data_IF_751928874868
#
_entry.id   IF_751928874868
#
_cell.length_a   1.000
_cell.length_b   1.000
_cell.length_c   1.000
_cell.angle_alpha   90.00
_cell.angle_beta   90.00
_cell.angle_gamma   90.00
#
_symmetry.space_group_name_H-M   'P 1'
#
loop_
_entity.id
_entity.type
_entity.pdbx_description
1 polymer ?
#
# COMPACT_ATOMS: atom_id res chain seq x y z
N UNK A 1 17.76 15.24 -11.12
CA UNK A 1 17.78 14.62 -12.19
C UNK A 1 18.74 14.85 -13.18
N UNK A 2 20.46 14.45 -13.41
CA UNK A 2 21.38 14.78 -13.98
C UNK A 2 21.52 13.48 -15.47
N UNK A 3 21.85 14.23 -16.38
CA UNK A 3 21.56 12.91 -17.52
C UNK A 3 23.50 12.90 -17.59
N UNK A 4 24.19 11.67 -17.93
CA UNK A 4 25.21 11.52 -17.68
C UNK A 4 25.28 10.91 -19.37
N UNK A 5 24.81 10.71 -19.93
CA UNK A 5 24.48 10.27 -21.23
C UNK A 5 23.84 11.14 -22.45
N UNK A 6 23.46 12.05 -22.18
CA UNK A 6 23.30 13.12 -22.93
C UNK A 6 21.88 13.34 -23.72
N UNK A 7 21.39 12.04 -23.43
CA UNK A 7 19.99 11.12 -24.11
C UNK A 7 18.53 11.37 -24.35
N UNK A 8 17.81 11.98 -24.90
CA UNK A 8 16.34 12.29 -24.53
C UNK A 8 15.70 10.71 -24.22
N UNK A 9 16.07 9.78 -24.63
CA UNK A 9 15.46 8.85 -23.77
C UNK A 9 15.63 8.69 -22.58
N UNK A 10 16.88 8.98 -22.08
CA UNK A 10 17.43 8.97 -20.46
C UNK A 10 15.95 9.18 -19.85
N UNK A 11 15.70 10.68 -20.10
CA UNK A 11 14.19 11.36 -19.72
C UNK A 11 13.14 10.58 -19.85
N UNK A 12 12.59 9.79 -21.08
CA UNK A 12 11.71 8.88 -21.02
C UNK A 12 11.31 7.69 -20.34
N UNK A 13 13.04 6.95 -20.16
CA UNK A 13 12.97 5.84 -18.93
C UNK A 13 12.67 6.21 -17.63
N UNK A 14 13.41 7.63 -17.33
CA UNK A 14 12.86 8.12 -15.86
C UNK A 14 11.35 8.62 -15.50
N UNK A 15 10.82 9.17 -16.61
CA UNK A 15 9.28 9.17 -16.46
C UNK A 15 8.44 7.82 -16.47
N UNK A 16 8.51 6.88 -17.05
CA UNK A 16 8.32 5.24 -16.62
C UNK A 16 8.85 4.81 -15.44
N UNK A 17 10.07 4.69 -15.11
CA UNK A 17 10.61 4.90 -13.37
C UNK A 17 9.34 5.05 -12.60
N UNK A 18 9.37 6.68 -12.98
CA UNK A 18 8.57 7.79 -11.81
C UNK A 18 7.22 7.12 -11.60
N UNK A 19 6.74 6.63 -12.63
CA UNK A 19 5.15 6.05 -12.61
C UNK A 19 4.78 4.84 -12.38
N UNK A 20 6.25 3.71 -12.45
CA UNK A 20 6.10 2.60 -11.80
C UNK A 20 6.15 2.78 -10.14
N UNK A 21 6.91 3.47 -9.97
CA UNK A 21 7.22 4.29 -8.48
C UNK A 21 6.20 4.84 -7.65
N UNK A 22 5.32 5.13 -8.35
CA UNK A 22 4.26 5.64 -7.60
C UNK A 22 3.21 4.33 -7.77
N UNK A 23 2.87 3.98 -8.67
CA UNK A 23 2.14 2.90 -8.68
C UNK A 23 2.36 1.22 -7.63
N UNK A 24 3.46 1.82 -7.38
CA UNK A 24 4.06 0.41 -6.29
C UNK A 24 4.06 1.29 -4.69
N UNK A 25 4.21 2.80 -4.83
CA UNK A 25 3.53 3.65 -3.28
C UNK A 25 2.48 3.25 -3.14
N UNK A 26 1.24 3.44 -4.41
CA UNK A 26 -0.42 3.22 -4.12
C UNK A 26 -0.48 1.70 -3.90
N UNK A 27 0.42 0.75 -4.00
CA UNK A 27 0.33 -0.94 -3.71
C UNK A 27 0.60 -1.18 -2.19
N UNK A 28 1.47 -0.63 -1.89
CA UNK A 28 1.79 -0.67 -0.64
C UNK A 28 1.18 0.17 0.56
N UNK A 29 0.68 1.32 -0.24
CA UNK A 29 -0.17 2.13 0.94
C UNK A 29 -1.35 1.65 1.51
N UNK A 30 -1.84 1.00 0.67
CA UNK A 30 -3.37 -0.16 0.69
C UNK A 30 -3.14 -0.97 1.15
N UNK A 31 -2.19 -1.74 1.54
CA UNK A 31 -1.89 -2.89 1.91
C UNK A 31 -2.00 -2.79 3.73
N UNK A 32 -0.75 -1.85 3.68
CA UNK A 32 -0.27 -1.33 4.91
C UNK A 32 -1.87 -0.69 5.72
N UNK A 33 -2.20 0.20 5.01
CA UNK A 33 -3.42 0.71 5.35
C UNK A 33 -4.73 0.08 6.03
N UNK A 34 -4.73 -0.89 4.48
CA UNK A 34 -6.03 -1.93 4.93
C UNK A 34 -5.75 -2.90 6.24
N UNK A 35 -4.66 -3.48 6.11
CA UNK A 35 -4.26 -4.15 7.56
C UNK A 35 -4.37 -3.56 9.02
N UNK A 36 -3.85 -2.24 8.85
CA UNK A 36 -4.40 -1.64 10.30
C UNK A 36 -5.60 -1.33 10.18
N UNK A 37 -6.37 -0.90 9.75
CA UNK A 37 -7.44 -0.58 10.02
C UNK A 37 -8.20 -2.55 10.47
N UNK A 38 -8.05 -3.51 9.69
CA UNK A 38 -8.44 -4.50 10.18
C UNK A 38 -7.59 -4.71 11.66
N UNK A 39 -6.83 -4.42 11.79
CA UNK A 39 -6.68 -4.66 13.35
C UNK A 39 -6.52 -4.04 14.67
N UNK A 40 -6.75 -2.69 14.34
CA UNK A 40 -8.21 -1.74 14.86
C UNK A 40 -9.12 -2.08 15.01
N UNK A 41 -9.61 -2.60 14.15
CA UNK A 41 -11.36 -2.85 13.83
C UNK A 41 -11.40 -4.16 14.80
N UNK A 42 -10.66 -5.45 15.06
CA UNK A 42 -10.57 -6.28 15.77
C UNK A 42 -10.73 -6.28 17.23
N UNK A 43 -9.45 -5.56 17.56
CA UNK A 43 -9.30 -5.04 18.80
C UNK A 43 -10.23 -3.88 19.35
N UNK A 44 -10.94 -3.36 18.31
CA UNK A 44 -12.15 -2.29 18.70
C UNK A 44 -13.55 -3.30 19.39
N UNK A 45 -13.68 -3.67 18.11
CA UNK A 45 -14.85 -4.90 18.23
C UNK A 45 -14.87 -5.88 19.72
N UNK A 46 -13.82 -6.23 19.65
CA UNK A 46 -13.72 -7.59 20.95
C UNK A 46 -13.95 -6.76 22.31
N UNK A 47 -13.22 -5.41 22.31
CA UNK A 47 -13.77 -4.93 23.17
C UNK A 47 -14.66 -4.31 24.02
N UNK A 48 -15.44 -3.94 22.75
CA UNK A 48 -16.95 -3.49 22.38
C UNK A 48 -17.69 -4.64 23.19
N UNK A 49 -17.56 -6.17 22.76
CA UNK A 49 -18.67 -7.13 23.04
C UNK A 49 -18.03 -7.86 24.23
N UNK A 50 -16.51 -7.30 24.87
CA UNK A 50 -16.37 -7.66 26.11
C UNK A 50 -15.56 -9.21 26.05
N UNK A 51 -14.70 -9.33 24.97
CA UNK A 51 -14.39 -10.58 24.56
C UNK A 51 -12.83 -10.03 24.75
N UNK A 52 -11.73 -11.01 24.87
CA UNK A 52 -10.66 -10.69 25.37
C UNK A 52 -9.84 -10.26 24.14
N UNK A 53 -9.11 -9.60 24.38
CA UNK A 53 -8.45 -9.05 22.91
C UNK A 53 -7.44 -10.17 22.41
N UNK A 54 -7.67 -10.60 20.99
CA UNK A 54 -7.47 -11.36 19.96
C UNK A 54 -5.65 -11.19 19.90
N UNK A 55 -5.11 -10.15 20.02
CA UNK A 55 -3.67 -9.64 20.02
C UNK A 55 -3.31 -8.76 21.47
N UNK A 56 -2.48 -9.02 21.60
CA UNK A 56 -1.36 -7.92 22.55
C UNK A 56 -0.90 -6.85 22.29
N UNK A 57 -0.68 -6.07 22.79
CA UNK A 57 0.10 -4.84 22.03
C UNK A 57 1.67 -4.98 21.70
N UNK A 58 2.20 -6.29 22.14
CA UNK A 58 3.75 -6.85 21.96
C UNK A 58 3.34 -7.16 20.43
N UNK A 59 2.19 -8.34 20.51
CA UNK A 59 1.98 -8.91 18.97
C UNK A 59 1.64 -7.79 17.55
N UNK A 60 1.05 -6.79 18.03
CA UNK A 60 0.32 -5.74 17.22
C UNK A 60 1.85 -5.11 16.97
N UNK A 61 2.94 -4.83 17.46
CA UNK A 61 4.09 -4.05 17.52
C UNK A 61 4.76 -5.15 16.08
N UNK A 62 4.41 -6.15 16.33
CA UNK A 62 5.60 -7.51 15.89
C UNK A 62 4.89 -7.56 14.32
N UNK A 63 3.85 -7.26 14.38
CA UNK A 63 2.94 -7.26 12.80
C UNK A 63 3.16 -6.29 12.19
N UNK A 64 3.45 -5.29 12.82
CA UNK A 64 3.48 -3.76 12.01
C UNK A 64 4.91 -3.42 11.80
N UNK A 65 5.89 -4.29 12.11
CA UNK A 65 7.47 -4.26 11.82
C UNK A 65 7.92 -4.91 11.01
N UNK A 66 7.62 -6.49 11.29
CA UNK A 66 8.26 -7.40 10.20
C UNK A 66 7.16 -7.94 9.40
N UNK A 67 5.83 -8.20 9.83
CA UNK A 67 4.68 -8.67 8.60
C UNK A 67 4.44 -7.84 7.72
N UNK A 68 4.67 -6.53 8.12
CA UNK A 68 4.15 -5.66 7.02
C UNK A 68 5.11 -5.04 6.68
N UNK A 69 6.41 -4.59 7.11
CA UNK A 69 7.48 -4.35 6.79
C UNK A 69 8.10 -5.02 5.54
N UNK A 70 8.29 -6.03 5.70
CA UNK A 70 8.49 -6.99 4.80
C UNK A 70 8.10 -6.91 3.22
N UNK A 71 6.62 -7.55 3.19
CA UNK A 71 5.58 -7.06 2.20
C UNK A 71 5.77 -5.88 1.58
N UNK A 72 5.65 -4.94 2.56
CA UNK A 72 5.24 -3.30 2.04
C UNK A 72 6.74 -2.78 1.01
N UNK A 73 7.79 -3.62 1.89
CA UNK A 73 9.31 -2.96 1.16
C UNK A 73 9.47 -4.18 -0.49
N UNK A 74 8.79 -5.31 -0.33
CA UNK A 74 8.40 -6.25 -1.91
C UNK A 74 8.04 -5.45 -2.67
N UNK A 75 6.57 -5.14 -1.97
CA UNK A 75 5.65 -3.77 -3.37
C UNK A 75 6.00 -2.94 -3.34
N UNK A 76 7.26 -2.60 -2.88
CA UNK A 76 7.68 -0.91 -3.54
C UNK A 76 8.61 -1.05 -4.22
N UNK A 77 9.53 -2.67 -5.16
CA UNK A 77 10.27 -3.08 -5.42
C UNK A 77 9.73 -3.48 -7.09
N UNK A 78 8.15 -3.48 -6.74
CA UNK A 78 8.13 -4.36 -8.44
C UNK A 78 8.47 -3.53 -9.50
N UNK A 79 8.23 -4.59 -10.52
CA UNK A 79 8.48 -3.99 -12.39
C UNK A 79 7.43 -2.92 -12.48
N UNK A 80 7.81 -1.84 -13.34
CA UNK A 80 6.80 -0.75 -13.67
C UNK A 80 5.62 -1.47 -14.69
N UNK A 81 4.03 -1.21 -14.28
CA UNK A 81 3.50 -2.13 -15.09
C UNK A 81 3.83 -1.86 -16.83
N UNK A 82 3.02 -2.75 -17.64
CA UNK A 82 3.62 -2.61 -19.02
C UNK A 82 2.37 -1.96 -19.49
N UNK A 83 1.33 -0.89 -18.89
CA UNK A 83 0.73 0.30 -19.43
C UNK A 83 0.94 1.26 -18.94
N UNK A 84 1.82 1.23 -17.93
CA UNK A 84 2.31 2.74 -17.21
C UNK A 84 2.41 4.10 -18.19
N UNK A 85 3.17 3.75 -19.40
CA UNK A 85 3.62 5.01 -20.22
C UNK A 85 2.32 5.24 -21.42
N UNK A 86 1.31 4.04 -21.32
CA UNK A 86 -0.26 4.11 -22.04
C UNK A 86 -1.28 5.04 -21.25
N UNK A 87 -1.22 5.24 -19.63
CA UNK A 87 -1.78 5.99 -18.98
C UNK A 87 -1.56 7.74 -19.04
N UNK A 88 -1.95 8.28 -19.43
CA UNK A 88 -2.72 9.94 -19.16
C UNK A 88 -1.51 10.17 -17.52
N UNK A 89 -0.57 11.21 -17.89
CA UNK A 89 -0.36 11.85 -16.47
C UNK A 89 -1.36 12.06 -15.40
N UNK A 90 -0.99 11.59 -14.19
CA UNK A 90 -2.13 11.85 -13.39
C UNK A 90 -1.77 13.27 -12.79
N UNK A 91 -2.95 13.83 -12.12
CA UNK A 91 -3.27 14.83 -11.79
C UNK A 91 -2.54 15.34 -10.64
N UNK A 92 -2.33 16.23 -10.23
CA UNK A 92 -1.37 16.72 -9.08
C UNK A 92 -2.24 16.58 -7.71
N UNK A 93 -3.53 16.82 -7.79
CA UNK A 93 -4.78 16.71 -6.78
C UNK A 93 -5.24 15.44 -6.16
N UNK A 94 -5.03 14.85 -7.08
CA UNK A 94 -5.27 12.90 -7.17
C UNK A 94 -5.22 12.29 -5.71
N UNK A 95 -5.86 12.06 -5.11
CA UNK A 95 -5.77 11.05 -4.13
C UNK A 95 -4.95 9.96 -4.27
N UNK A 96 -4.23 9.55 -3.31
CA UNK A 96 -3.48 8.19 -3.43
C UNK A 96 -4.36 7.06 -3.53
N UNK A 97 -5.77 7.24 -2.89
CA UNK A 97 -6.18 6.09 -2.35
C UNK A 97 -7.58 6.24 -3.65
N UNK A 98 -7.40 7.10 -4.78
CA UNK A 98 -8.33 7.39 -5.94
C UNK A 98 -8.68 5.22 -6.89
N UNK A 99 -9.52 5.09 -6.81
CA UNK A 99 -9.56 3.32 -7.43
C UNK A 99 -9.42 2.13 -6.65
N UNK A 100 -9.05 2.87 -5.29
CA UNK A 100 -8.72 1.57 -4.33
C UNK A 100 -9.69 1.20 -3.00
N UNK A 101 -10.90 2.03 -3.13
CA UNK A 101 -11.60 2.32 -1.86
C UNK A 101 -12.32 1.44 -1.64
N UNK A 102 -12.99 -0.32 -2.64
CA UNK A 102 -13.24 -1.41 -2.73
C UNK A 102 -12.24 -2.21 -1.84
N UNK A 103 -10.94 -2.05 -1.85
CA UNK A 103 -9.92 -2.77 -1.22
C UNK A 103 -9.54 -2.25 0.16
N UNK A 104 -9.82 -0.78 0.21
CA UNK A 104 -9.78 -0.51 1.58
C UNK A 104 -10.96 -0.54 2.40
N UNK A 105 -12.17 -1.05 1.92
CA UNK A 105 -12.88 -1.46 3.43
C UNK A 105 -13.42 -2.99 3.03
N UNK A 106 -13.46 -3.55 2.07
CA UNK A 106 -13.75 -5.61 1.71
C UNK A 106 -12.08 -6.57 2.75
N UNK A 107 -10.99 -5.79 2.29
CA UNK A 107 -10.02 -5.87 3.00
C UNK A 107 -10.38 -6.71 4.63
N UNK A 108 -10.13 -5.78 5.27
CA UNK A 108 -10.59 -5.02 6.68
C UNK A 108 -11.43 -6.05 7.11
N UNK A 109 -12.89 -5.72 6.85
CA UNK A 109 -14.00 -6.46 7.43
C UNK A 109 -13.50 -7.84 6.97
N UNK A 110 -13.36 -8.38 5.84
CA UNK A 110 -12.57 -9.87 5.44
C UNK A 110 -12.07 -10.19 7.30
N UNK A 111 -11.04 -9.42 7.54
CA UNK A 111 -9.93 -9.89 8.35
C UNK A 111 -10.73 -9.94 10.02
N UNK A 112 -11.71 -8.50 9.94
CA UNK A 112 -12.45 -8.71 11.08
C UNK A 112 -13.24 -9.75 11.54
N UNK A 113 -13.65 -10.61 10.40
CA UNK A 113 -14.94 -11.46 10.09
C UNK A 113 -14.32 -13.09 10.81
N UNK A 114 -13.29 -13.18 10.08
CA UNK A 114 -12.32 -14.45 10.11
C UNK A 114 -11.65 -14.58 11.50
N UNK A 115 -11.00 -13.70 12.36
CA UNK A 115 -9.93 -13.77 13.39
C UNK A 115 -11.05 -13.43 14.16
#
# INVERSE_FOLDING_TARGET
>A
MVLTDDNFKSIVNAIEEGKGVYDNIKKFFVFLLSGNIGEVAIVFISLLIGLPAPLTATQILLINLVTDGLPATALSIDPSEPDAMKRKPRKRNEKIQKGLGNFLIVHPVLMTIVA
#
